data_IF_819797593780
#
_entry.id   IF_819797593780
#
_cell.length_a   1.000
_cell.length_b   1.000
_cell.length_c   1.000
_cell.angle_alpha   90.00
_cell.angle_beta   90.00
_cell.angle_gamma   90.00
#
_symmetry.space_group_name_H-M   'P 1'
#
loop_
_entity.id
_entity.type
_entity.pdbx_description
1 polymer ?
#
# COMPACT_ATOMS: atom_id res chain seq x y z
N UNK A 1 -2.82 -26.85 -17.33
CA UNK A 1 -1.93 -26.18 -16.83
C UNK A 1 -1.39 -24.36 -17.13
N UNK A 2 -1.44 -23.85 -15.82
CA UNK A 2 -1.14 -22.34 -16.05
C UNK A 2 0.15 -22.00 -16.50
N UNK A 3 0.39 -21.80 -17.51
CA UNK A 3 2.01 -21.00 -18.20
C UNK A 3 2.13 -19.89 -17.37
N UNK A 4 1.87 -19.57 -15.83
CA UNK A 4 1.67 -18.06 -15.04
C UNK A 4 3.67 -17.76 -15.33
N UNK A 5 4.23 -18.28 -15.61
CA UNK A 5 5.80 -17.42 -15.82
C UNK A 5 6.12 -17.48 -17.07
N UNK A 6 5.57 -18.23 -18.22
CA UNK A 6 5.37 -17.47 -19.39
C UNK A 6 4.29 -15.91 -19.50
N UNK A 7 3.67 -15.97 -18.62
CA UNK A 7 3.27 -14.89 -19.33
C UNK A 7 3.97 -13.51 -17.97
N UNK A 8 4.17 -13.98 -17.13
CA UNK A 8 4.94 -12.94 -16.54
C UNK A 8 6.15 -12.39 -16.68
N UNK A 9 7.29 -13.50 -17.96
CA UNK A 9 8.05 -12.87 -18.71
C UNK A 9 7.48 -12.36 -20.12
N UNK A 10 6.52 -12.59 -20.82
CA UNK A 10 6.44 -11.93 -21.79
C UNK A 10 5.31 -10.69 -21.08
N UNK A 11 4.97 -10.29 -20.21
CA UNK A 11 4.64 -9.31 -19.66
C UNK A 11 5.78 -7.99 -18.93
N UNK A 12 6.77 -9.09 -18.20
CA UNK A 12 7.96 -8.15 -18.22
C UNK A 12 8.66 -7.29 -19.38
N UNK A 13 8.79 -8.01 -20.51
CA UNK A 13 9.31 -7.82 -21.85
C UNK A 13 8.94 -7.05 -22.03
N UNK A 14 7.20 -6.78 -22.62
CA UNK A 14 6.94 -5.80 -22.65
C UNK A 14 6.63 -4.19 -22.30
N UNK A 15 6.94 -4.87 -20.93
CA UNK A 15 7.20 -3.27 -19.65
C UNK A 15 8.35 -2.69 -20.41
N UNK A 16 9.35 -3.66 -20.32
CA UNK A 16 10.30 -3.38 -20.11
C UNK A 16 11.23 -2.13 -21.40
N UNK A 17 10.40 -2.95 -22.45
CA UNK A 17 10.14 -1.65 -23.84
C UNK A 17 9.39 -0.75 -23.73
N UNK A 18 8.40 -0.74 -23.04
CA UNK A 18 8.07 0.61 -22.82
C UNK A 18 8.35 1.38 -21.88
N UNK A 19 9.44 1.50 -20.90
CA UNK A 19 10.10 2.19 -19.93
C UNK A 19 9.36 1.90 -18.76
N UNK A 20 8.61 0.98 -18.47
CA UNK A 20 7.70 0.53 -17.48
C UNK A 20 9.00 -0.33 -16.50
N UNK A 21 8.58 0.01 -14.99
CA UNK A 21 9.58 -0.68 -13.94
C UNK A 21 8.31 -1.61 -13.92
N UNK A 22 8.68 -3.16 -14.10
CA UNK A 22 7.66 -3.93 -13.15
C UNK A 22 8.44 -4.07 -11.72
N UNK A 23 7.76 -4.50 -11.05
CA UNK A 23 7.99 -5.31 -8.96
C UNK A 23 6.98 -5.96 -8.85
N UNK A 24 7.16 -7.03 -8.16
CA UNK A 24 6.70 -8.13 -7.34
C UNK A 24 6.21 -7.81 -6.16
N UNK A 25 5.25 -8.02 -5.29
CA UNK A 25 4.80 -8.08 -4.56
C UNK A 25 4.57 -9.28 -3.35
N UNK A 26 4.57 -9.78 -2.48
CA UNK A 26 3.75 -10.60 -2.09
C UNK A 26 2.30 -10.53 -2.28
N UNK A 27 1.63 -11.16 -2.42
CA UNK A 27 -0.12 -11.06 -2.73
C UNK A 27 -0.55 -11.74 -1.84
N UNK A 28 0.10 -12.69 -0.72
CA UNK A 28 -0.64 -13.16 0.22
C UNK A 28 -1.66 -12.13 0.99
N UNK A 29 -2.72 -12.72 1.00
CA UNK A 29 -4.04 -12.17 1.70
C UNK A 29 -4.45 -10.50 1.14
N UNK A 30 -4.00 -10.80 0.02
CA UNK A 30 -4.26 -8.94 -0.19
C UNK A 30 -5.96 -9.30 -0.86
N UNK A 31 -6.84 -10.61 -1.24
CA UNK A 31 -7.74 -10.37 -1.66
C UNK A 31 -8.66 -11.07 -0.05
N UNK A 32 -7.82 -11.28 0.88
CA UNK A 32 -8.91 -11.23 1.77
C UNK A 32 -9.02 -10.26 2.94
N UNK A 33 -8.30 -9.04 3.10
CA UNK A 33 -8.31 -8.23 3.65
C UNK A 33 -9.24 -7.11 2.45
N UNK A 34 -9.61 -6.20 3.78
CA UNK A 34 -9.96 -4.99 3.23
C UNK A 34 -9.31 -4.09 3.10
N UNK A 35 -9.35 -2.91 1.91
CA UNK A 35 -8.52 -2.18 2.02
C UNK A 35 -8.80 -1.23 3.21
N UNK A 36 -9.50 -0.79 3.14
CA UNK A 36 -9.72 0.35 4.02
C UNK A 36 -9.39 -0.12 5.78
N UNK A 37 -8.89 -1.29 6.00
CA UNK A 37 -8.45 -1.53 7.30
C UNK A 37 -9.27 -2.13 8.12
N UNK A 38 -10.47 -2.68 7.83
CA UNK A 38 -12.00 -2.46 8.45
C UNK A 38 -11.77 -4.33 8.77
N UNK A 39 -10.87 -4.99 7.98
CA UNK A 39 -10.58 -6.69 8.87
C UNK A 39 -10.77 -7.52 7.55
N UNK A 40 -11.04 -9.09 7.82
CA UNK A 40 -11.19 -9.80 6.56
C UNK A 40 -12.55 -9.57 5.91
N UNK A 41 -12.64 -9.69 4.65
CA UNK A 41 -13.82 -9.66 3.89
C UNK A 41 -14.38 -10.89 3.64
N UNK A 42 -16.18 -10.82 3.94
CA UNK A 42 -16.68 -11.68 3.43
C UNK A 42 -17.11 -12.14 1.98
N UNK A 43 -17.34 -13.25 1.26
CA UNK A 43 -17.38 -13.28 -0.15
C UNK A 43 -18.64 -13.51 -0.40
N UNK A 44 -19.37 -13.34 -1.61
CA UNK A 44 -20.48 -13.29 -1.61
C UNK A 44 -20.73 -14.76 -2.00
N UNK A 45 -22.04 -14.92 -1.43
CA UNK A 45 -22.08 -16.68 -2.50
C UNK A 45 -22.63 -16.60 -3.40
N UNK A 46 -23.81 -15.72 -3.62
CA UNK A 46 -24.10 -15.48 -5.21
C UNK A 46 -23.48 -14.78 -6.48
N UNK A 47 -22.41 -14.41 -5.85
CA UNK A 47 -21.58 -12.96 -6.75
C UNK A 47 -20.23 -13.49 -6.05
N UNK A 48 -19.33 -14.17 -7.12
CA UNK A 48 -17.70 -14.29 -6.19
C UNK A 48 -16.87 -13.34 -6.39
N UNK A 49 -17.65 -12.36 -7.40
CA UNK A 49 -16.65 -11.38 -8.25
C UNK A 49 -16.71 -9.98 -6.39
N UNK A 50 -17.95 -10.01 -5.79
CA UNK A 50 -18.40 -9.08 -4.92
C UNK A 50 -17.61 -9.87 -3.78
N UNK A 51 -17.32 -8.61 -2.91
CA UNK A 51 -16.59 -9.04 -1.49
C UNK A 51 -17.55 -7.97 -0.15
N UNK A 52 -18.06 -8.39 0.68
CA UNK A 52 -18.53 -7.23 1.46
C UNK A 52 -17.59 -7.35 2.80
N UNK A 53 -17.59 -5.60 3.09
CA UNK A 53 -16.52 -5.13 4.63
C UNK A 53 -17.32 -5.38 5.89
N UNK A 54 -16.68 -5.40 6.92
CA UNK A 54 -17.35 -5.81 7.95
C UNK A 54 -18.39 -4.29 8.42
N UNK A 55 -17.87 -2.81 7.57
CA UNK A 55 -18.87 -1.46 7.53
C UNK A 55 -19.91 -2.02 6.83
N UNK A 56 -20.26 -3.00 6.18
CA UNK A 56 -21.19 -3.38 5.43
C UNK A 56 -21.13 -3.07 4.01
N UNK A 57 -20.60 -1.87 3.26
CA UNK A 57 -19.96 -1.97 2.14
C UNK A 57 -19.52 -3.02 1.56
N UNK A 58 -20.08 -3.38 0.27
CA UNK A 58 -19.68 -4.39 -0.69
C UNK A 58 -18.58 -3.35 -1.90
N UNK A 59 -17.36 -3.63 -2.22
CA UNK A 59 -16.46 -3.60 -3.00
C UNK A 59 -16.61 -5.13 -4.33
N UNK A 60 -16.08 -4.94 -5.55
CA UNK A 60 -15.29 -5.84 -6.20
C UNK A 60 -13.97 -6.45 -5.65
N UNK A 61 -14.26 -7.75 -5.61
CA UNK A 61 -12.89 -8.47 -5.01
C UNK A 61 -11.28 -8.27 -5.77
N UNK A 62 -11.60 -7.88 -7.31
CA UNK A 62 -9.87 -7.91 -7.35
C UNK A 62 -10.09 -6.44 -7.43
N UNK A 63 -10.52 -5.64 -7.35
CA UNK A 63 -10.53 -4.22 -6.92
C UNK A 63 -10.16 -4.37 -5.78
N UNK A 64 -10.64 -4.62 -4.67
CA UNK A 64 -10.04 -4.48 -3.26
C UNK A 64 -8.34 -5.29 -2.90
N UNK A 65 -8.65 -6.18 -4.08
CA UNK A 65 -7.06 -6.94 -3.92
C UNK A 65 -5.98 -5.94 -4.70
N UNK A 66 -6.74 -6.05 -5.88
CA UNK A 66 -5.39 -4.72 -6.30
C UNK A 66 -4.59 -3.69 -5.65
N UNK A 67 -5.96 -2.99 -4.77
CA UNK A 67 -5.32 -1.50 -3.59
C UNK A 67 -4.39 -2.01 -2.98
N UNK A 68 -4.71 -3.31 -2.55
CA UNK A 68 -3.45 -3.71 -1.53
C UNK A 68 -2.18 -4.47 -2.02
N UNK A 69 -2.46 -4.24 -3.20
CA UNK A 69 -0.84 -4.81 -3.91
C UNK A 69 -0.02 -3.81 -3.71
N UNK A 70 -0.70 -2.57 -4.85
CA UNK A 70 -0.57 -0.98 -5.35
C UNK A 70 0.45 -1.22 -3.62
N UNK A 71 -0.98 -0.47 -2.53
CA UNK A 71 -0.27 -0.28 -1.23
C UNK A 71 1.32 -0.72 -0.83
N UNK A 72 1.16 -2.34 -0.94
CA UNK A 72 2.37 -3.13 -0.47
C UNK A 72 3.87 -2.19 -0.85
N UNK A 73 3.72 -2.29 -2.40
CA UNK A 73 4.58 -1.66 -3.36
C UNK A 73 5.07 -0.27 -2.94
N UNK A 74 4.04 0.56 -2.21
CA UNK A 74 4.14 1.73 -1.68
C UNK A 74 4.94 1.48 -0.49
N UNK A 75 4.27 0.86 0.17
CA UNK A 75 4.99 0.30 1.72
C UNK A 75 6.43 0.27 1.64
N UNK A 76 6.74 -0.68 0.59
CA UNK A 76 8.23 -1.18 0.84
C UNK A 76 9.52 -0.02 0.60
N UNK A 77 8.62 0.68 -0.42
CA UNK A 77 9.25 2.17 -1.34
C UNK A 77 9.64 2.62 -0.36
N UNK A 78 8.55 3.82 0.44
CA UNK A 78 8.84 4.32 1.29
C UNK A 78 9.73 3.84 2.60
N UNK A 79 9.26 2.59 2.76
CA UNK A 79 10.78 2.20 3.94
C UNK A 79 12.06 1.53 3.86
N UNK A 80 12.47 1.96 2.35
CA UNK A 80 13.57 1.54 2.24
C UNK A 80 14.51 2.85 2.64
N UNK A 81 14.75 3.82 2.77
CA UNK A 81 15.28 5.25 3.39
C UNK A 81 15.26 5.22 4.28
N UNK A 82 14.23 4.50 5.63
CA UNK A 82 14.51 4.63 6.94
C UNK A 82 15.23 3.40 7.54
N UNK A 83 16.74 4.02 8.23
CA UNK A 83 17.48 2.97 8.93
C UNK A 83 16.71 2.19 9.97
N UNK A 84 17.36 1.15 10.37
CA UNK A 84 16.89 -0.07 11.21
C UNK A 84 16.40 0.45 12.45
N UNK A 85 17.17 1.16 12.89
CA UNK A 85 17.29 2.33 14.38
C UNK A 85 15.80 2.95 14.76
N UNK A 86 15.27 3.61 13.23
CA UNK A 86 13.64 4.20 13.39
C UNK A 86 12.89 3.23 13.39
N UNK A 87 13.11 2.04 12.82
CA UNK A 87 11.77 0.90 12.52
C UNK A 87 10.80 0.52 13.50
N UNK A 88 11.11 0.71 15.14
CA UNK A 88 10.38 -0.02 15.94
C UNK A 88 9.45 1.25 16.50
N UNK A 89 10.00 2.63 15.94
CA UNK A 89 9.34 3.46 16.71
C UNK A 89 7.73 3.79 15.44
N UNK A 90 8.17 3.31 14.43
CA UNK A 90 7.19 3.20 12.80
C UNK A 90 6.17 2.34 13.14
N UNK A 91 6.72 1.21 13.62
CA UNK A 91 5.83 -0.02 13.57
C UNK A 91 4.70 0.11 14.97
N UNK A 92 5.66 0.97 15.89
CA UNK A 92 4.92 1.00 17.24
C UNK A 92 3.62 1.90 17.06
N UNK A 93 3.73 2.73 16.25
CA UNK A 93 2.58 3.79 15.55
C UNK A 93 1.43 3.21 14.16
N UNK A 94 2.04 2.11 13.40
CA UNK A 94 1.65 1.32 12.58
C UNK A 94 1.94 -0.18 12.31
N UNK A 95 0.98 -0.93 13.44
CA UNK A 95 1.54 -2.20 13.86
C UNK A 95 1.16 -3.25 12.68
N UNK A 96 0.41 -2.81 11.95
CA UNK A 96 0.44 -3.77 10.50
C UNK A 96 1.51 -4.01 9.61
N UNK A 97 2.69 -3.12 9.82
CA UNK A 97 3.73 -2.98 9.17
C UNK A 97 4.22 -4.19 9.69
N UNK A 98 4.58 -4.69 10.94
CA UNK A 98 4.74 -5.95 11.65
C UNK A 98 5.04 -7.35 10.32
N UNK A 99 3.80 -7.24 9.75
CA UNK A 99 3.84 -8.35 9.05
C UNK A 99 3.40 -7.72 7.81
N UNK A 100 4.13 -7.57 6.87
CA UNK A 100 3.63 -7.32 4.89
C UNK A 100 2.38 -8.21 4.52
N UNK A 101 2.49 -9.42 5.03
CA UNK A 101 0.94 -9.99 4.67
C UNK A 101 -0.23 -9.50 5.51
N UNK A 102 -0.05 -8.53 6.22
CA UNK A 102 -1.74 -8.07 7.01
C UNK A 102 -1.49 -6.23 6.73
N UNK A 103 -0.41 -5.99 5.73
CA UNK A 103 -0.80 -4.26 4.82
C UNK A 103 -1.93 -4.37 3.80
N UNK A 104 -2.33 -2.87 4.38
CA UNK A 104 -3.56 -3.05 2.86
C UNK A 104 -3.57 -1.43 2.53
N UNK A 105 -4.34 -0.81 1.95
CA UNK A 105 -4.15 0.49 1.85
C UNK A 105 -4.10 1.37 2.50
N UNK A 106 -4.89 1.15 3.58
CA UNK A 106 -5.53 1.55 4.89
C UNK A 106 -4.36 2.06 6.29
N UNK A 107 -3.15 1.06 5.53
CA UNK A 107 -1.78 0.46 6.66
C UNK A 107 -0.71 1.67 5.71
N UNK A 108 -0.88 1.64 4.32
CA UNK A 108 0.15 2.76 3.35
C UNK A 108 -0.31 4.43 4.06
N UNK A 109 -2.13 4.69 3.96
CA UNK A 109 -2.01 5.82 4.80
C UNK A 109 -1.64 6.06 5.63
N UNK A 110 -1.78 5.64 7.04
CA UNK A 110 -1.20 5.24 8.30
C UNK A 110 0.32 5.69 8.13
N UNK A 111 0.77 4.92 7.51
CA UNK A 111 2.43 5.41 7.22
C UNK A 111 2.51 6.77 6.54
N UNK A 112 2.16 7.20 5.38
CA UNK A 112 1.90 8.15 5.05
C UNK A 112 2.32 9.29 5.93
N UNK A 113 1.30 9.38 6.94
CA UNK A 113 0.84 9.90 7.98
C UNK A 113 1.61 10.57 8.96
N UNK A 114 2.48 9.28 9.42
CA UNK A 114 3.42 8.92 10.18
C UNK A 114 4.57 9.92 9.70
N UNK A 115 4.76 9.66 8.68
CA UNK A 115 6.42 10.03 7.91
C UNK A 115 6.26 11.61 7.63
N UNK A 116 4.69 12.20 7.25
CA UNK A 116 4.54 13.70 7.24
C UNK A 116 3.97 13.90 8.66
N UNK A 117 4.21 13.39 9.61
CA UNK A 117 4.48 14.34 10.97
C UNK A 117 5.63 14.69 11.37
N UNK A 118 6.92 13.35 10.94
CA UNK A 118 8.21 13.83 11.05
C UNK A 118 8.57 15.20 10.40
N UNK A 119 8.45 15.10 8.97
CA UNK A 119 8.80 16.33 8.13
C UNK A 119 8.08 17.39 8.45
N UNK A 120 7.06 17.36 9.16
CA UNK A 120 6.37 18.81 9.66
C UNK A 120 7.33 18.97 10.67
N UNK A 121 7.86 18.48 11.69
CA UNK A 121 8.22 18.92 12.54
C UNK A 121 9.63 19.67 11.86
N UNK A 122 10.10 18.69 11.39
CA UNK A 122 11.56 19.21 10.47
C UNK A 122 10.97 20.41 9.63
N UNK A 123 9.99 20.59 9.08
CA UNK A 123 9.48 22.05 8.25
C UNK A 123 9.05 23.12 9.08
N UNK A 124 9.27 23.11 10.45
CA UNK A 124 8.94 23.98 11.76
C UNK A 124 9.96 25.10 10.84
N UNK A 125 11.20 24.63 10.82
CA UNK A 125 12.57 25.03 10.94
C UNK A 125 12.41 26.06 9.54
N UNK A 126 11.75 25.54 8.53
CA UNK A 126 11.37 26.22 7.40
C UNK A 126 11.28 27.82 7.64
N UNK A 127 11.81 28.44 6.94
CA UNK A 127 10.95 29.93 7.08
C UNK A 127 10.47 30.05 6.01
N UNK A 128 9.22 30.48 6.25
CA UNK A 128 7.85 30.81 5.39
C UNK A 128 8.05 31.90 4.81
N UNK A 129 9.10 32.72 4.81
CA UNK A 129 10.00 33.53 4.34
C UNK A 129 8.80 34.01 2.78
N UNK A 130 8.64 32.69 2.51
CA UNK A 130 7.97 33.01 1.17
C UNK A 130 6.77 34.30 0.97
N UNK A 131 6.35 34.46 2.72
CA UNK A 131 5.62 35.35 1.76
C UNK A 131 5.72 36.49 1.76
N UNK A 132 5.77 36.50 1.31
CA UNK A 132 6.04 37.26 0.88
C UNK A 132 5.88 37.90 0.20
N UNK A 133 5.60 37.67 0.35
CA UNK A 133 5.57 38.39 -0.26
C UNK A 133 4.64 39.32 -0.77
N UNK A 134 4.75 39.22 -0.85
CA UNK A 134 4.12 39.32 -1.50
C UNK A 134 3.53 40.11 -1.89
N UNK A 135 4.02 39.92 -1.95
CA UNK A 135 3.25 41.01 -2.24
C UNK A 135 3.07 41.24 -2.95
#
# INVERSE_FOLDING_TARGET
MWRNRDIQKIVMHQAHRNGIRVRFVNARNTSRLAFDGSGEVARNSTNMALCRFRNGKQYNCDLNASYNIGARYFIREYLKPIPETEWSLIVAKVPELERRTNCTLSTLFSLYAVLNCQTVSVSESWPHGGNESGA
#
